data_IF_791334960193
#
_entry.id   IF_791334960193
#
_cell.length_a   1.000
_cell.length_b   1.000
_cell.length_c   1.000
_cell.angle_alpha   90.00
_cell.angle_beta   90.00
_cell.angle_gamma   90.00
#
_symmetry.space_group_name_H-M   'P 1'
#
loop_
_entity.id
_entity.type
_entity.pdbx_description
1 polymer ?
#
# COMPACT_ATOMS: atom_id res chain seq x y z
N UNK A 1 -26.28 -17.44 -8.10
CA UNK A 1 -25.01 -17.99 -8.48
C UNK A 1 -24.45 -16.97 -9.17
N UNK A 2 -23.42 -16.51 -8.73
CA UNK A 2 -22.46 -15.51 -9.55
C UNK A 2 -21.82 -16.26 -11.20
N UNK A 3 -21.35 -15.82 -11.87
CA UNK A 3 -21.03 -16.57 -13.39
C UNK A 3 -19.38 -16.96 -12.87
N UNK A 4 -19.22 -17.83 -13.80
CA UNK A 4 -17.57 -18.60 -13.60
C UNK A 4 -16.63 -17.19 -14.03
N UNK A 5 -15.57 -16.98 -12.89
CA UNK A 5 -14.63 -16.06 -13.22
C UNK A 5 -13.56 -16.22 -14.48
N UNK A 6 -13.35 -17.44 -15.42
CA UNK A 6 -12.79 -18.32 -16.08
C UNK A 6 -13.10 -17.51 -17.55
N UNK A 7 -14.60 -16.45 -17.49
CA UNK A 7 -14.79 -16.60 -18.58
C UNK A 7 -14.48 -15.47 -19.85
N UNK A 8 -13.16 -14.67 -19.47
CA UNK A 8 -12.04 -13.81 -19.95
C UNK A 8 -11.56 -14.65 -21.40
N UNK A 9 -12.24 -14.52 -22.43
CA UNK A 9 -11.97 -15.36 -23.58
C UNK A 9 -10.98 -14.18 -24.52
N UNK A 10 -11.28 -12.32 -23.85
CA UNK A 10 -11.74 -11.64 -24.82
C UNK A 10 -10.16 -11.21 -24.85
N UNK A 11 -8.94 -11.74 -24.43
CA UNK A 11 -7.86 -11.55 -24.25
C UNK A 11 -7.09 -12.84 -25.00
N UNK A 12 -7.33 -13.64 -25.69
CA UNK A 12 -6.88 -14.94 -26.04
C UNK A 12 -7.05 -14.84 -27.93
N UNK A 13 -5.56 -14.91 -28.39
CA UNK A 13 -5.59 -14.59 -29.45
C UNK A 13 -5.79 -16.32 -30.62
N UNK A 14 -6.43 -15.76 -31.27
CA UNK A 14 -7.26 -16.93 -32.04
C UNK A 14 -7.28 -16.52 -33.72
N UNK A 15 -6.35 -17.82 -34.69
CA UNK A 15 -6.15 -17.01 -35.61
C UNK A 15 -6.73 -18.58 -36.89
N UNK A 16 -6.96 -18.46 -37.67
CA UNK A 16 -7.47 -19.47 -38.16
C UNK A 16 -8.17 -21.07 -37.77
N UNK A 17 -8.77 -20.60 -36.91
CA UNK A 17 -8.73 -22.34 -35.80
C UNK A 17 -7.87 -22.73 -35.00
N UNK A 18 -6.83 -21.47 -35.10
CA UNK A 18 -5.61 -22.33 -33.66
C UNK A 18 -5.67 -20.90 -32.71
N UNK A 19 -5.81 -21.27 -31.41
CA UNK A 19 -5.50 -20.49 -30.62
C UNK A 19 -3.65 -20.15 -30.18
N UNK A 20 -3.14 -19.14 -29.39
CA UNK A 20 -1.80 -19.28 -28.99
C UNK A 20 -1.98 -19.48 -27.44
N UNK A 21 -0.98 -20.63 -27.82
CA UNK A 21 -0.61 -21.08 -26.11
C UNK A 21 0.58 -20.29 -25.62
N UNK A 22 0.37 -19.40 -25.06
CA UNK A 22 1.67 -18.80 -23.98
C UNK A 22 2.82 -19.45 -23.17
N UNK A 23 2.14 -20.87 -22.59
CA UNK A 23 3.62 -21.63 -21.64
C UNK A 23 4.36 -22.27 -23.32
N UNK A 24 3.79 -22.55 -24.21
CA UNK A 24 4.50 -23.29 -25.04
C UNK A 24 4.77 -22.46 -26.04
N UNK A 25 4.67 -21.02 -26.56
CA UNK A 25 4.85 -20.04 -27.21
C UNK A 25 4.47 -20.70 -28.37
N UNK A 26 2.92 -21.20 -28.88
CA UNK A 26 3.38 -21.50 -30.19
C UNK A 26 1.49 -21.54 -30.48
N UNK A 27 0.90 -21.70 -32.10
CA UNK A 27 -0.23 -21.87 -32.10
C UNK A 27 -0.59 -23.57 -32.23
N UNK A 28 -1.74 -23.39 -31.28
CA UNK A 28 -2.00 -25.23 -31.16
C UNK A 28 -3.54 -24.90 -31.52
N UNK A 29 -4.37 -26.15 -31.51
CA UNK A 29 -5.51 -26.56 -32.59
C UNK A 29 -6.71 -25.83 -31.20
N UNK A 30 -7.24 -25.30 -32.10
CA UNK A 30 -8.57 -24.21 -30.75
C UNK A 30 -9.44 -25.55 -30.78
N UNK A 31 -9.42 -26.45 -29.60
CA UNK A 31 -10.39 -26.82 -29.21
C UNK A 31 -10.94 -26.67 -28.21
N UNK A 32 -12.21 -27.48 -27.68
CA UNK A 32 -12.73 -26.40 -26.34
C UNK A 32 -12.12 -26.85 -25.32
N UNK A 33 -11.16 -28.02 -24.94
CA UNK A 33 -10.14 -27.98 -24.00
C UNK A 33 -9.44 -27.29 -24.21
N UNK A 34 -8.57 -26.92 -24.97
CA UNK A 34 -7.40 -25.97 -25.36
C UNK A 34 -8.01 -24.53 -24.62
N UNK A 35 -9.35 -24.56 -25.47
CA UNK A 35 -9.71 -22.92 -24.91
C UNK A 35 -9.80 -23.02 -23.43
N UNK A 36 -10.55 -23.56 -23.09
CA UNK A 36 -10.31 -24.03 -21.43
C UNK A 36 -9.02 -23.44 -20.75
N UNK A 37 -8.22 -24.78 -20.86
CA UNK A 37 -7.06 -24.44 -20.38
C UNK A 37 -6.25 -22.91 -20.27
N UNK A 38 -6.44 -22.56 -21.64
CA UNK A 38 -5.57 -21.26 -22.20
C UNK A 38 -6.14 -20.00 -21.23
N UNK A 39 -8.11 -19.99 -21.29
CA UNK A 39 -8.35 -19.19 -20.79
C UNK A 39 -8.27 -19.26 -18.80
N UNK A 40 -7.68 -20.77 -18.44
CA UNK A 40 -7.14 -20.69 -17.05
C UNK A 40 -5.92 -20.69 -16.53
N UNK A 41 -4.85 -20.70 -17.51
CA UNK A 41 -3.71 -20.25 -17.76
C UNK A 41 -3.59 -18.25 -17.54
N UNK A 42 -4.45 -17.73 -18.37
CA UNK A 42 -4.69 -16.18 -18.47
C UNK A 42 -4.79 -15.86 -17.09
N UNK A 43 -6.39 -16.54 -16.44
CA UNK A 43 -6.78 -16.29 -15.15
C UNK A 43 -5.24 -16.43 -14.21
N UNK A 44 -4.58 -17.20 -13.92
CA UNK A 44 -3.67 -17.80 -13.25
C UNK A 44 -2.70 -17.03 -13.24
N UNK A 45 -2.80 -15.90 -14.33
CA UNK A 45 -1.50 -14.94 -14.26
C UNK A 45 -1.64 -13.83 -13.53
N UNK A 46 -3.53 -13.49 -14.15
CA UNK A 46 -3.97 -12.00 -14.35
C UNK A 46 -5.05 -11.65 -12.71
N UNK A 47 -5.89 -13.21 -12.50
CA UNK A 47 -6.05 -12.76 -11.51
C UNK A 47 -5.67 -13.58 -10.45
N UNK A 48 -4.98 -14.55 -10.57
CA UNK A 48 -4.15 -15.33 -9.39
C UNK A 48 -2.69 -14.72 -9.24
N UNK A 49 -2.19 -13.70 -9.98
CA UNK A 49 -1.15 -13.03 -9.92
C UNK A 49 0.08 -13.94 -10.39
N UNK A 50 0.17 -15.27 -10.37
CA UNK A 50 1.54 -16.15 -10.33
C UNK A 50 1.95 -16.16 -11.82
N UNK A 51 3.25 -15.81 -11.47
CA UNK A 51 3.99 -15.48 -13.00
C UNK A 51 4.15 -16.81 -13.73
N UNK A 52 3.96 -16.83 -15.04
CA UNK A 52 3.71 -17.53 -16.40
C UNK A 52 5.32 -18.70 -16.11
N UNK A 53 6.26 -18.06 -15.56
CA UNK A 53 7.84 -18.69 -15.32
C UNK A 53 7.47 -20.31 -13.76
N UNK A 54 6.35 -19.82 -13.50
CA UNK A 54 5.49 -20.85 -12.18
C UNK A 54 4.86 -21.94 -12.78
N UNK A 55 4.15 -21.77 -13.88
CA UNK A 55 3.23 -22.38 -14.76
C UNK A 55 3.79 -23.13 -15.50
N UNK A 56 3.47 -24.89 -15.72
CA UNK A 56 3.88 -25.56 -16.84
C UNK A 56 2.31 -26.04 -16.93
N UNK A 57 1.85 -26.72 -18.75
CA UNK A 57 1.25 -27.25 -19.10
C UNK A 57 1.41 -28.95 -19.02
N UNK A 58 0.28 -29.84 -18.74
CA UNK A 58 0.58 -31.25 -19.20
C UNK A 58 1.68 -32.12 -18.44
N UNK A 59 1.99 -31.70 -17.18
CA UNK A 59 2.94 -32.05 -16.53
C UNK A 59 3.01 -33.94 -15.77
N UNK A 60 4.01 -34.77 -16.14
CA UNK A 60 3.25 -35.62 -15.84
C UNK A 60 3.50 -35.89 -14.38
N UNK A 61 2.75 -36.49 -13.81
CA UNK A 61 2.23 -36.99 -12.20
C UNK A 61 2.51 -38.20 -12.29
N UNK A 62 3.58 -38.76 -10.69
CA UNK A 62 4.06 -39.94 -10.80
C UNK A 62 3.16 -41.23 -10.00
N UNK A 63 2.34 -41.91 -10.44
CA UNK A 63 1.59 -42.40 -9.44
C UNK A 63 1.86 -43.76 -9.36
N UNK A 64 2.14 -43.89 -7.87
CA UNK A 64 2.83 -45.36 -7.59
C UNK A 64 4.54 -45.68 -8.39
N UNK A 65 3.84 -47.30 -8.56
CA UNK A 65 5.14 -47.90 -9.18
C UNK A 65 4.98 -47.88 -10.89
N UNK A 66 3.92 -47.50 -11.52
CA UNK A 66 3.51 -47.45 -12.65
C UNK A 66 4.13 -46.77 -13.95
N UNK A 67 5.28 -47.26 -14.35
CA UNK A 67 5.64 -46.39 -15.37
C UNK A 67 4.95 -45.17 -16.62
N UNK A 68 3.56 -45.71 -16.68
CA UNK A 68 2.77 -44.74 -17.31
C UNK A 68 2.14 -43.69 -16.61
N UNK A 69 3.03 -42.43 -16.28
CA UNK A 69 2.45 -41.19 -15.76
C UNK A 69 1.09 -40.45 -16.96
N UNK A 70 0.47 -40.87 -15.85
CA UNK A 70 -0.98 -39.51 -16.33
C UNK A 70 -0.24 -37.94 -16.33
N UNK A 71 -0.97 -36.97 -16.96
CA UNK A 71 -0.71 -35.89 -16.66
C UNK A 71 -1.79 -35.11 -16.54
N UNK A 72 -1.10 -34.01 -15.44
CA UNK A 72 -2.34 -32.26 -15.01
C UNK A 72 -2.11 -31.62 -16.06
N UNK A 73 -3.10 -31.28 -15.92
CA UNK A 73 -3.64 -30.42 -17.35
C UNK A 73 -2.47 -29.12 -17.49
N UNK A 74 -2.89 -28.46 -16.33
CA UNK A 74 -1.80 -27.40 -15.63
C UNK A 74 -1.49 -27.55 -14.26
N UNK A 75 -0.12 -27.24 -14.11
CA UNK A 75 0.40 -27.46 -12.26
C UNK A 75 1.19 -25.54 -12.00
N UNK A 76 1.09 -24.94 -11.48
CA UNK A 76 1.54 -24.01 -10.65
C UNK A 76 2.58 -23.89 -9.55
N UNK A 77 3.88 -24.07 -9.75
CA UNK A 77 4.96 -24.35 -8.87
C UNK A 77 5.14 -23.45 -7.99
N UNK A 78 5.27 -23.94 -6.50
CA UNK A 78 5.81 -22.95 -5.16
C UNK A 78 6.74 -22.03 -6.09
N UNK A 79 7.97 -21.99 -6.53
CA UNK A 79 8.51 -21.11 -7.47
C UNK A 79 9.12 -21.59 -8.83
N UNK A 80 10.32 -20.60 -9.52
CA UNK A 80 10.98 -20.75 -10.92
C UNK A 80 11.26 -21.70 -10.42
N UNK A 81 12.12 -22.40 -9.69
CA UNK A 81 12.90 -23.84 -9.85
C UNK A 81 11.97 -25.14 -10.07
N UNK A 82 10.10 -24.92 -10.35
CA UNK A 82 9.55 -25.76 -10.73
C UNK A 82 9.64 -27.27 -9.93
N UNK A 83 10.67 -27.27 -8.75
CA UNK A 83 10.64 -28.52 -8.31
C UNK A 83 9.32 -29.15 -7.19
N UNK A 84 8.67 -28.20 -6.37
CA UNK A 84 7.59 -28.82 -5.75
C UNK A 84 6.27 -27.73 -6.33
N UNK A 85 5.83 -29.15 -6.42
CA UNK A 85 3.74 -28.64 -7.06
C UNK A 85 2.95 -27.71 -6.19
N UNK A 86 2.55 -26.90 -6.37
CA UNK A 86 1.81 -25.96 -5.86
C UNK A 86 0.02 -25.89 -6.04
N UNK A 87 -0.20 -25.84 -7.31
CA UNK A 87 -1.70 -25.60 -7.46
C UNK A 87 -1.61 -26.95 -8.62
N UNK A 88 -2.84 -27.99 -8.48
CA UNK A 88 -2.88 -28.59 -9.58
C UNK A 88 -3.97 -28.61 -10.07
N UNK A 89 -4.21 -28.37 -11.59
CA UNK A 89 -5.86 -27.88 -12.82
C UNK A 89 -6.43 -29.49 -13.32
N UNK A 90 -7.24 -29.62 -13.20
CA UNK A 90 -7.71 -30.52 -13.86
C UNK A 90 -8.92 -29.99 -15.38
N UNK A 91 -9.21 -29.90 -16.78
CA UNK A 91 -9.80 -28.81 -17.46
C UNK A 91 -10.90 -29.78 -18.14
N UNK A 92 -10.97 -31.43 -17.66
CA UNK A 92 -11.38 -31.86 -18.78
C UNK A 92 -13.34 -32.38 -18.59
N UNK A 93 -13.58 -32.88 -19.67
CA UNK A 93 -15.34 -33.14 -19.56
C UNK A 93 -15.82 -34.63 -18.63
N UNK A 94 -14.88 -35.34 -17.77
CA UNK A 94 -15.14 -36.40 -17.00
C UNK A 94 -16.43 -36.00 -16.27
N UNK A 95 -17.16 -36.95 -15.60
CA UNK A 95 -18.51 -36.17 -14.88
C UNK A 95 -17.79 -35.61 -13.75
N UNK A 96 -18.42 -34.86 -13.25
CA UNK A 96 -17.71 -34.05 -12.18
C UNK A 96 -17.32 -34.35 -11.16
N UNK A 97 -17.59 -35.70 -10.49
CA UNK A 97 -17.24 -36.44 -9.74
C UNK A 97 -15.69 -37.41 -9.99
N UNK A 98 -15.68 -38.18 -10.85
CA UNK A 98 -14.27 -39.16 -11.82
C UNK A 98 -13.26 -37.68 -11.82
N UNK A 99 -13.54 -36.23 -12.28
CA UNK A 99 -12.38 -35.46 -12.14
C UNK A 99 -11.85 -35.18 -11.23
N UNK A 100 -13.04 -35.02 -10.19
CA UNK A 100 -12.67 -34.40 -8.68
C UNK A 100 -11.68 -35.61 -7.83
N UNK A 101 -12.40 -37.15 -8.22
CA UNK A 101 -11.40 -38.19 -7.77
C UNK A 101 -10.12 -38.45 -8.63
N UNK A 102 -9.80 -38.03 -9.79
CA UNK A 102 -8.65 -37.64 -10.06
C UNK A 102 -8.01 -37.06 -9.64
N UNK A 103 -8.35 -35.22 -9.73
CA UNK A 103 -7.57 -34.45 -9.16
C UNK A 103 -6.72 -34.91 -7.57
N UNK A 104 -7.98 -35.24 -6.58
CA UNK A 104 -7.58 -35.62 -5.45
C UNK A 104 -6.07 -36.93 -5.05
N UNK A 105 -6.58 -37.49 -6.25
CA UNK A 105 -5.46 -38.87 -6.93
C UNK A 105 -3.61 -37.87 -7.05
N UNK A 106 -4.14 -37.11 -7.63
CA UNK A 106 -2.79 -35.92 -8.08
C UNK A 106 -2.26 -34.76 -6.50
N UNK A 107 -3.20 -34.70 -6.30
CA UNK A 107 -2.60 -33.77 -4.80
C UNK A 107 -1.89 -34.79 -3.89
N UNK A 108 -2.59 -35.94 -3.84
CA UNK A 108 -1.78 -36.35 -2.53
C UNK A 108 -0.49 -37.18 -3.35
N UNK A 109 -0.52 -37.99 -4.65
CA UNK A 109 0.76 -38.42 -5.11
C UNK A 109 1.93 -37.13 -5.20
N UNK A 110 1.61 -36.00 -5.17
CA UNK A 110 2.62 -34.75 -5.40
C UNK A 110 2.77 -34.01 -4.10
N UNK A 111 1.97 -34.03 -3.05
CA UNK A 111 1.90 -33.47 -1.96
C UNK A 111 1.10 -32.31 -2.06
N UNK A 112 0.71 -31.59 -3.36
CA UNK A 112 0.32 -30.26 -3.98
C UNK A 112 -0.78 -30.02 -2.65
N UNK A 113 -0.90 -28.94 -2.59
CA UNK A 113 -1.89 -28.31 -1.13
C UNK A 113 -3.60 -27.97 -1.75
N UNK A 114 -3.03 -27.39 -2.96
CA UNK A 114 -4.32 -26.74 -3.84
C UNK A 114 -4.40 -27.90 -5.11
N UNK A 115 -5.82 -28.01 -5.09
CA UNK A 115 -6.34 -28.44 -6.71
C UNK A 115 -7.51 -27.93 -7.10
N UNK A 116 -7.85 -27.52 -8.79
CA UNK A 116 -8.70 -26.67 -9.32
C UNK A 116 -9.39 -27.73 -10.25
N UNK A 117 -10.22 -28.48 -10.05
CA UNK A 117 -10.82 -29.21 -11.30
C UNK A 117 -11.79 -27.88 -11.78
N UNK A 118 -12.49 -28.01 -13.32
CA UNK A 118 -12.92 -26.96 -13.95
C UNK A 118 -13.57 -27.66 -15.10
N UNK A 119 -14.86 -27.14 -15.50
CA UNK A 119 -15.21 -27.82 -17.33
C UNK A 119 -15.96 -26.39 -17.80
N UNK A 120 -14.85 -25.58 -16.91
CA UNK A 120 -15.47 -23.71 -17.93
C UNK A 120 -16.96 -23.37 -17.58
N UNK A 121 -17.66 -24.04 -17.15
CA UNK A 121 -19.23 -24.09 -16.49
C UNK A 121 -18.91 -23.92 -15.16
N UNK A 122 -18.79 -24.73 -14.10
CA UNK A 122 -18.05 -25.05 -12.93
C UNK A 122 -16.92 -24.82 -12.58
N UNK A 123 -16.51 -24.84 -11.06
CA UNK A 123 -15.19 -25.19 -10.86
C UNK A 123 -15.38 -25.95 -9.34
N UNK A 124 -14.53 -26.67 -8.77
CA UNK A 124 -14.59 -27.34 -7.77
C UNK A 124 -13.10 -26.80 -7.03
N UNK A 125 -12.76 -25.82 -6.40
CA UNK A 125 -11.61 -26.14 -5.22
C UNK A 125 -11.13 -27.04 -3.89
N UNK A 126 -10.10 -27.73 -3.65
CA UNK A 126 -9.74 -27.90 -3.08
C UNK A 126 -8.83 -27.67 -2.28
N UNK A 127 -8.44 -27.87 -1.28
CA UNK A 127 -7.57 -27.82 -0.45
C UNK A 127 -7.42 -29.16 0.48
N UNK A 128 -6.03 -29.75 0.26
CA UNK A 128 -5.50 -30.76 0.88
C UNK A 128 -4.40 -30.44 2.00
N UNK A 129 -5.04 -30.98 3.10
CA UNK A 129 -4.94 -30.57 4.37
C UNK A 129 -3.98 -31.79 5.05
N UNK A 130 -4.13 -32.84 4.71
CA UNK A 130 -3.06 -33.81 4.99
C UNK A 130 -3.56 -35.17 4.00
N UNK A 131 -2.73 -36.19 3.61
CA UNK A 131 -2.92 -37.44 3.09
C UNK A 131 -4.46 -37.98 3.05
N UNK A 132 -5.02 -37.88 2.19
CA UNK A 132 -6.54 -38.20 2.01
C UNK A 132 -7.48 -37.25 2.77
N UNK A 133 -7.27 -36.26 2.86
CA UNK A 133 -8.06 -35.35 4.24
C UNK A 133 -8.07 -33.91 3.23
N UNK A 134 -9.60 -33.76 2.45
CA UNK A 134 -9.72 -32.38 1.39
C UNK A 134 -10.66 -31.55 1.87
N UNK A 135 -10.39 -30.19 1.90
CA UNK A 135 -11.40 -29.49 2.22
C UNK A 135 -12.00 -28.96 0.69
N UNK A 136 -13.38 -28.40 0.97
CA UNK A 136 -13.65 -27.40 -0.37
C UNK A 136 -13.50 -26.04 0.46
N UNK A 137 -12.84 -25.11 -0.76
CA UNK A 137 -12.83 -23.62 -0.73
C UNK A 137 -13.60 -23.13 -1.75
N UNK A 138 -13.80 -22.08 -1.07
CA UNK A 138 -14.83 -20.91 -2.31
C UNK A 138 -13.52 -20.51 -3.45
N UNK A 139 -12.55 -20.40 -3.17
CA UNK A 139 -11.43 -19.78 -4.51
C UNK A 139 -10.17 -20.58 -4.17
N UNK A 140 -9.44 -20.56 -5.03
CA UNK A 140 -7.97 -20.63 -4.54
C UNK A 140 -7.00 -19.32 -4.26
N UNK A 141 -5.96 -19.22 -3.32
CA UNK A 141 -5.35 -18.32 -3.06
C UNK A 141 -4.30 -17.56 -4.09
N UNK A 142 -4.75 -16.51 -4.14
CA UNK A 142 -3.60 -15.34 -4.60
C UNK A 142 -2.28 -15.55 -4.56
N UNK A 143 -1.32 -15.27 -5.56
CA UNK A 143 0.18 -15.14 -5.31
C UNK A 143 0.54 -14.86 -3.95
N UNK A 144 0.03 -13.90 -3.58
CA UNK A 144 0.13 -13.41 -1.98
C UNK A 144 -1.03 -13.79 -1.28
N UNK A 145 -1.06 -14.66 -0.98
CA UNK A 145 -2.40 -15.11 -0.10
C UNK A 145 -2.14 -16.52 0.60
N UNK A 146 -2.28 -16.69 1.53
CA UNK A 146 -2.13 -18.24 2.40
C UNK A 146 -4.19 -18.49 2.37
N UNK A 147 -3.89 -20.04 3.14
CA UNK A 147 -5.13 -20.25 3.48
C UNK A 147 -6.09 -19.68 4.06
N UNK A 148 -5.48 -18.91 5.36
CA UNK A 148 -6.03 -18.08 6.22
C UNK A 148 -7.29 -16.90 5.54
N UNK A 149 -5.98 -16.59 4.25
CA UNK A 149 -6.76 -15.23 3.57
C UNK A 149 -8.17 -15.76 2.66
N UNK A 150 -8.10 -17.02 2.29
CA UNK A 150 -9.32 -17.99 1.56
C UNK A 150 -10.44 -18.37 2.89
N UNK A 151 -9.74 -18.84 3.75
CA UNK A 151 -11.03 -19.59 4.82
C UNK A 151 -11.34 -18.73 5.78
N UNK A 152 -10.38 -17.61 6.20
CA UNK A 152 -10.94 -16.57 7.32
C UNK A 152 -10.61 -15.11 6.78
N UNK A 153 -11.05 -14.54 6.37
CA UNK A 153 -10.56 -13.74 5.46
C UNK A 153 -10.79 -12.47 6.50
N UNK A 154 -10.21 -11.61 6.90
CA UNK A 154 -10.10 -9.68 7.51
C UNK A 154 -10.71 -9.15 6.54
N UNK A 155 -12.07 -8.70 7.13
CA UNK A 155 -12.77 -7.42 5.88
C UNK A 155 -12.78 -6.60 6.53
N UNK A 156 -13.21 -5.24 5.82
CA UNK A 156 -12.80 -3.99 6.36
C UNK A 156 -13.84 -3.43 7.33
N UNK A 157 -14.69 -4.01 7.08
CA UNK A 157 -16.50 -3.91 8.33
C UNK A 157 -15.69 -4.48 9.50
N UNK A 158 -14.90 -5.31 9.75
CA UNK A 158 -14.41 -6.55 10.89
C UNK A 158 -13.46 -5.38 12.00
N UNK A 159 -12.88 -4.50 11.01
CA UNK A 159 -11.63 -3.83 11.82
C UNK A 159 -12.57 -2.93 12.68
N UNK A 160 -11.81 -2.87 14.16
CA UNK A 160 -12.16 -1.38 15.31
C UNK A 160 -11.43 -0.46 14.80
N UNK A 161 -12.26 0.90 15.23
CA UNK A 161 -12.00 2.17 15.12
C UNK A 161 -10.97 1.98 15.91
N UNK A 162 -9.24 2.66 16.04
CA UNK A 162 -8.21 2.93 16.85
C UNK A 162 -8.39 4.29 17.53
N UNK A 163 -8.05 4.21 19.16
CA UNK A 163 -8.99 5.03 19.98
C UNK A 163 -7.41 5.90 20.39
N UNK A 164 -6.36 5.33 20.50
CA UNK A 164 -5.14 5.60 20.94
C UNK A 164 -3.70 5.00 20.25
N UNK A 165 -3.71 5.09 19.19
CA UNK A 165 -2.66 4.98 17.96
C UNK A 165 -1.40 5.39 18.94
N UNK A 166 -1.19 6.96 19.46
CA UNK A 166 -0.07 6.84 20.43
C UNK A 166 0.53 5.85 21.12
N UNK A 167 -0.37 5.81 21.77
CA UNK A 167 -0.03 4.45 23.18
C UNK A 167 0.78 3.00 22.79
N UNK A 168 -0.23 2.87 21.68
CA UNK A 168 -0.08 1.86 21.29
C UNK A 168 1.77 1.67 20.29
N UNK A 169 1.80 2.67 19.64
CA UNK A 169 3.22 3.01 19.07
C UNK A 169 4.17 2.89 20.26
N UNK A 170 3.91 3.64 21.92
CA UNK A 170 4.93 3.64 22.75
C UNK A 170 4.84 2.09 23.16
N UNK A 171 4.03 1.25 24.06
CA UNK A 171 4.24 0.05 23.75
C UNK A 171 4.14 -0.56 22.66
N UNK A 172 5.12 -0.97 21.52
CA UNK A 172 5.81 -1.36 20.32
C UNK A 172 7.30 -0.82 20.67
N UNK A 173 6.78 0.17 20.54
CA UNK A 173 8.76 1.26 20.95
C UNK A 173 9.32 0.21 22.10
N UNK A 174 8.64 0.02 23.72
CA UNK A 174 9.11 -0.14 24.75
C UNK A 174 8.96 -1.98 24.48
N UNK A 175 8.17 -2.51 23.55
CA UNK A 175 8.38 -4.08 23.62
C UNK A 175 9.18 -4.67 23.15
N UNK A 176 9.24 -4.29 21.69
CA UNK A 176 9.78 -4.62 20.25
C UNK A 176 10.97 -4.39 19.30
N UNK A 177 10.83 -2.54 19.53
CA UNK A 177 11.50 -2.11 18.89
C UNK A 177 13.10 -1.88 19.35
N UNK A 178 12.74 -1.25 20.61
CA UNK A 178 14.05 -1.04 21.60
C UNK A 178 14.78 -2.67 21.64
N UNK A 179 14.16 -3.70 21.35
CA UNK A 179 14.94 -5.32 21.48
C UNK A 179 15.71 -4.86 20.08
N UNK A 180 15.12 -4.43 19.05
CA UNK A 180 16.07 -4.44 17.79
C UNK A 180 16.53 -3.39 17.42
N UNK A 181 16.72 -2.59 18.28
CA UNK A 181 17.74 -1.20 18.02
C UNK A 181 17.42 0.05 16.46
N UNK A 182 15.84 -0.22 16.91
CA UNK A 182 15.07 0.43 15.83
C UNK A 182 14.16 1.17 16.37
N UNK A 183 14.45 2.91 15.53
CA UNK A 183 12.67 4.10 16.32
C UNK A 183 12.08 3.79 15.93
N UNK A 184 10.85 4.06 16.72
CA UNK A 184 9.44 3.87 16.26
C UNK A 184 9.23 4.50 15.33
N UNK A 185 9.64 5.77 14.49
CA UNK A 185 9.73 5.72 12.99
C UNK A 185 10.17 4.91 12.05
N UNK A 186 11.21 4.43 11.93
CA UNK A 186 11.94 3.91 11.45
C UNK A 186 11.14 1.88 11.35
N UNK A 187 10.46 2.12 12.36
CA UNK A 187 9.83 0.52 12.34
C UNK A 187 8.41 0.62 12.93
N UNK A 188 7.58 1.58 12.93
CA UNK A 188 6.28 1.81 13.04
C UNK A 188 5.95 2.57 11.71
N UNK A 189 6.39 3.44 11.67
CA UNK A 189 5.78 4.68 10.20
C UNK A 189 5.40 3.98 9.00
N UNK A 190 6.18 3.02 8.59
CA UNK A 190 5.97 2.42 7.44
C UNK A 190 4.92 1.40 7.09
N UNK A 191 5.02 0.58 8.12
CA UNK A 191 3.72 -0.22 8.65
C UNK A 191 1.87 0.51 8.67
N UNK A 192 2.01 1.57 9.24
CA UNK A 192 1.13 2.39 9.32
C UNK A 192 1.26 2.88 8.31
N UNK A 193 1.76 3.61 7.09
CA UNK A 193 1.73 3.73 5.58
C UNK A 193 0.77 2.96 5.20
N UNK A 194 1.46 1.15 5.15
CA UNK A 194 1.07 0.45 4.33
C UNK A 194 -0.53 -0.09 4.72
N UNK A 195 -0.90 0.05 5.88
CA UNK A 195 -2.06 -0.13 6.65
C UNK A 195 -2.91 0.66 5.89
N UNK A 196 -2.69 2.16 5.81
CA UNK A 196 -3.30 3.07 5.42
C UNK A 196 -3.81 2.66 3.94
N UNK A 197 -2.60 2.61 3.26
CA UNK A 197 -3.29 1.86 1.88
C UNK A 197 -3.92 1.04 1.69
N UNK A 198 -3.80 0.05 2.31
CA UNK A 198 -4.52 -1.30 2.62
C UNK A 198 -6.14 -1.00 2.69
N UNK A 199 -6.17 0.17 3.68
CA UNK A 199 -7.41 0.42 3.87
C UNK A 199 -8.73 1.77 2.88
N UNK A 200 -7.43 2.24 2.05
CA UNK A 200 -7.91 3.54 1.01
C UNK A 200 -8.89 2.87 0.21
N UNK A 201 -8.48 2.38 -0.68
CA UNK A 201 -9.75 1.86 -1.52
C UNK A 201 -10.82 0.59 -1.54
N UNK A 202 -10.84 0.12 -0.06
CA UNK A 202 -11.46 -0.99 0.39
C UNK A 202 -13.08 -0.60 0.31
N UNK A 203 -14.18 -1.14 0.05
CA UNK A 203 -15.19 -1.26 0.57
C UNK A 203 -15.41 -2.21 1.72
N UNK A 204 -16.49 -2.28 2.32
CA UNK A 204 -16.52 -3.03 3.90
C UNK A 204 -16.96 -4.21 4.02
N UNK A 205 -17.01 -4.71 2.30
CA UNK A 205 -16.73 -5.92 2.13
C UNK A 205 -15.43 -7.07 2.06
N UNK A 206 -14.84 -5.90 1.54
CA UNK A 206 -13.36 -6.28 0.95
C UNK A 206 -12.93 -6.73 1.81
N UNK A 207 -11.53 -7.89 1.39
CA UNK A 207 -10.23 -8.45 1.87
C UNK A 207 -9.54 -7.42 2.23
N UNK A 208 -8.85 -7.58 3.69
CA UNK A 208 -7.89 -6.44 4.13
C UNK A 208 -6.32 -7.25 3.69
N UNK A 209 -5.07 -7.02 2.86
CA UNK A 209 -4.07 -7.96 2.82
C UNK A 209 -3.08 -7.86 3.90
N UNK A 210 -3.15 -6.34 4.66
CA UNK A 210 -2.48 -6.16 6.03
C UNK A 210 -3.18 -7.17 7.34
N UNK A 211 -3.05 -8.02 7.25
CA UNK A 211 -2.82 -9.04 8.36
C UNK A 211 -2.08 -10.40 8.34
N UNK A 212 -1.97 -10.84 9.63
CA UNK A 212 -1.30 -11.73 10.00
C UNK A 212 -2.02 -13.05 9.40
N UNK A 213 -1.31 -14.34 9.34
CA UNK A 213 -2.09 -15.33 9.07
C UNK A 213 -1.22 -16.72 10.12
N UNK A 214 -1.19 -17.78 9.87
CA UNK A 214 -0.47 -19.43 10.40
C UNK A 214 1.05 -19.57 9.41
N UNK A 215 1.42 -18.87 8.11
CA UNK A 215 2.20 -19.13 7.34
C UNK A 215 3.57 -18.66 8.67
N UNK A 216 4.68 -19.12 7.75
CA UNK A 216 5.87 -18.58 8.81
C UNK A 216 6.37 -17.67 8.85
N UNK A 217 7.26 -16.81 9.92
CA UNK A 217 7.41 -15.53 9.77
C UNK A 217 8.31 -14.80 8.98
N UNK A 218 9.16 -15.59 8.12
CA UNK A 218 9.59 -15.28 6.94
C UNK A 218 9.02 -15.00 5.95
N UNK A 219 7.52 -16.26 5.52
CA UNK A 219 6.91 -15.60 4.50
C UNK A 219 6.26 -14.24 4.69
N UNK A 220 5.41 -14.16 5.40
CA UNK A 220 4.84 -13.43 6.26
C UNK A 220 5.16 -11.70 5.99
N UNK A 221 6.45 -11.58 6.28
CA UNK A 221 7.22 -10.34 6.39
C UNK A 221 7.45 -10.81 5.02
N UNK A 222 7.78 -11.27 4.13
CA UNK A 222 7.62 -11.07 2.81
C UNK A 222 7.07 -10.68 1.94
N UNK A 223 5.85 -11.60 2.23
CA UNK A 223 4.03 -10.84 1.35
C UNK A 223 4.09 -9.71 1.52
N UNK A 224 4.15 -9.04 3.06
CA UNK A 224 4.14 -7.59 3.54
C UNK A 224 5.24 -6.62 2.89
N UNK A 225 6.14 -7.36 2.74
CA UNK A 225 7.06 -6.51 2.24
C UNK A 225 6.83 -6.39 0.38
N UNK A 226 6.15 -7.30 -0.56
CA UNK A 226 5.71 -7.71 -1.11
C UNK A 226 4.60 -6.11 -1.78
N UNK A 227 3.69 -6.48 -0.87
CA UNK A 227 2.36 -5.34 -0.81
C UNK A 227 2.63 -4.20 -0.61
N UNK A 228 3.70 -3.89 0.01
CA UNK A 228 4.48 -2.62 0.20
C UNK A 228 4.84 -1.77 -1.29
N UNK A 229 5.64 -2.89 -1.66
CA UNK A 229 6.64 -2.26 -2.62
C UNK A 229 6.34 -2.49 -4.20
N UNK A 230 5.57 -3.38 -4.24
CA UNK A 230 4.61 -3.20 -5.40
C UNK A 230 3.29 -2.69 -5.75
N UNK A 231 2.34 -2.48 -4.77
CA UNK A 231 1.35 -1.97 -4.53
C UNK A 231 1.34 -0.43 -4.08
N UNK A 232 1.30 -0.11 -2.35
CA UNK A 232 1.69 1.03 -2.07
C UNK A 232 2.83 2.00 -2.31
N UNK A 233 3.77 1.83 -2.52
CA UNK A 233 4.68 2.65 -3.09
C UNK A 233 4.16 2.98 -5.17
N UNK A 234 3.29 2.74 -5.43
CA UNK A 234 3.17 2.78 -7.14
C UNK A 234 2.27 4.28 -7.17
N UNK A 235 1.21 3.99 -5.79
CA UNK A 235 0.38 4.99 -5.38
C UNK A 235 0.61 6.13 -4.91
N UNK A 236 1.58 5.75 -3.91
CA UNK A 236 2.12 6.32 -2.58
C UNK A 236 3.45 6.89 -2.73
N UNK A 237 4.22 6.51 -3.77
CA UNK A 237 6.07 6.77 -3.97
C UNK A 237 6.44 8.00 -3.95
N UNK A 238 5.42 9.09 -3.49
CA UNK A 238 6.23 10.32 -3.08
C UNK A 238 6.25 11.13 -1.60
N UNK A 239 5.68 9.88 -0.70
CA UNK A 239 5.50 9.47 0.40
C UNK A 239 6.53 9.42 0.93
N UNK A 240 7.00 7.91 0.57
CA UNK A 240 7.74 6.55 0.74
C UNK A 240 8.42 6.46 -0.05
N UNK A 241 9.81 5.89 -0.12
CA UNK A 241 10.24 5.12 -1.31
C UNK A 241 10.84 3.50 -0.33
N UNK A 242 11.94 3.01 -1.33
CA UNK A 242 11.89 1.16 -0.81
C UNK A 242 12.94 1.09 0.02
N UNK A 243 13.53 1.72 0.35
CA UNK A 243 14.80 1.70 1.53
C UNK A 243 14.09 2.52 2.23
N UNK A 244 12.58 3.07 2.88
CA UNK A 244 11.72 3.06 4.25
C UNK A 244 11.28 1.95 4.49
N UNK A 245 11.51 0.79 3.83
CA UNK A 245 10.83 -0.27 4.57
C UNK A 245 11.31 -0.85 5.90
N UNK A 246 10.77 -1.05 6.66
CA UNK A 246 11.81 -1.39 8.36
C UNK A 246 12.43 -2.20 8.52
N UNK A 247 13.71 -2.65 8.99
CA UNK A 247 14.95 -3.46 9.00
C UNK A 247 15.11 -4.08 10.19
N UNK A 248 13.46 -4.85 10.13
CA UNK A 248 13.04 -5.97 11.41
C UNK A 248 13.37 -6.98 11.24
N UNK A 249 13.41 -7.81 12.53
CA UNK A 249 13.54 -9.14 12.05
C UNK A 249 12.20 -9.79 11.24
N UNK A 250 11.92 -11.01 11.26
CA UNK A 250 10.48 -11.00 10.43
C UNK A 250 9.64 -11.55 12.08
N UNK A 251 9.80 -12.11 13.43
CA UNK A 251 9.22 -12.11 14.52
C UNK A 251 9.08 -10.18 15.24
N UNK A 252 9.65 -9.31 15.06
CA UNK A 252 9.70 -8.74 15.35
C UNK A 252 8.36 -7.65 14.09
N UNK A 253 8.79 -7.28 13.34
CA UNK A 253 7.72 -7.46 12.25
C UNK A 253 6.48 -7.75 12.70
N UNK A 254 6.30 -9.27 12.38
CA UNK A 254 4.89 -9.64 12.87
C UNK A 254 4.13 -9.29 14.23
N UNK A 255 5.10 -9.25 15.17
CA UNK A 255 4.57 -8.22 16.35
C UNK A 255 4.12 -7.07 15.97
N UNK A 256 4.62 -6.36 15.66
CA UNK A 256 4.19 -4.81 15.40
C UNK A 256 2.78 -5.21 13.88
N UNK A 257 2.76 -5.94 13.16
CA UNK A 257 1.89 -5.91 12.17
C UNK A 257 0.65 -6.57 12.97
N UNK A 258 1.13 -7.35 13.53
CA UNK A 258 -0.32 -8.51 14.53
C UNK A 258 -1.04 -7.06 15.40
N UNK A 259 -0.16 -5.77 16.03
CA UNK A 259 -0.94 -5.27 17.14
C UNK A 259 -1.38 -4.14 16.02
N UNK A 260 -1.25 -3.93 14.84
CA UNK A 260 -2.13 -3.07 13.85
C UNK A 260 -3.05 -3.52 13.00
N UNK A 261 -3.17 -4.53 12.65
CA UNK A 261 -3.97 -5.54 11.87
C UNK A 261 -5.36 -5.17 12.45
N UNK A 262 -5.70 -4.78 13.56
CA UNK A 262 -7.61 -5.17 13.99
C UNK A 262 -7.71 -4.11 13.76
N UNK A 263 -6.95 -2.90 13.92
CA UNK A 263 -7.54 -1.20 13.95
C UNK A 263 -8.03 -0.89 12.11
N UNK A 264 -8.77 0.24 12.25
CA UNK A 264 -9.34 1.02 11.39
C UNK A 264 -8.60 2.80 11.17
N UNK A 265 -7.35 2.67 10.00
CA UNK A 265 -6.59 3.94 10.49
C UNK A 265 -7.33 5.11 9.63
N UNK A 266 -8.35 4.38 8.94
CA UNK A 266 -9.04 6.03 7.87
C UNK A 266 -10.18 6.60 8.13
N UNK A 267 -11.03 6.03 9.73
CA UNK A 267 -11.79 6.93 10.21
C UNK A 267 -11.12 7.49 11.67
N UNK A 268 -9.94 7.14 12.55
CA UNK A 268 -9.98 7.69 13.56
C UNK A 268 -10.25 9.50 13.44
N UNK A 269 -10.32 10.26 14.80
CA UNK A 269 -9.86 10.86 14.53
C UNK A 269 -8.65 11.25 14.05
N UNK A 270 -8.50 12.80 12.99
CA UNK A 270 -6.94 13.12 12.67
C UNK A 270 -6.14 13.44 13.58
N UNK A 271 -6.58 13.83 15.05
CA UNK A 271 -6.14 13.89 16.17
C UNK A 271 -5.03 13.19 16.50
N UNK A 272 -5.71 11.99 16.36
CA UNK A 272 -5.10 10.35 17.40
C UNK A 272 -4.05 9.75 15.92
N UNK A 273 -4.04 10.22 14.98
CA UNK A 273 -3.40 9.44 13.91
C UNK A 273 -1.59 10.66 13.72
N UNK A 274 -2.08 12.10 14.16
CA UNK A 274 -1.40 13.05 14.36
C UNK A 274 -0.55 13.18 16.21
N UNK A 275 -1.44 12.92 16.72
CA UNK A 275 -0.68 12.73 18.41
C UNK A 275 0.45 11.26 18.15
N UNK A 276 0.39 10.07 17.14
CA UNK A 276 1.49 9.12 16.86
C UNK A 276 2.10 9.41 16.05
N UNK A 277 2.29 10.37 15.03
CA UNK A 277 3.44 10.77 14.25
C UNK A 277 4.13 11.73 15.16
N UNK A 278 3.77 13.28 15.88
CA UNK A 278 4.15 13.81 16.88
C UNK A 278 4.74 12.81 17.96
N UNK A 279 4.68 11.43 18.23
CA UNK A 279 5.54 11.03 19.23
C UNK A 279 6.68 10.53 18.53
N UNK A 280 6.16 9.98 16.96
CA UNK A 280 7.44 9.19 16.54
C UNK A 280 8.55 9.83 16.45
N UNK A 281 8.73 11.19 15.79
CA UNK A 281 9.28 12.49 15.13
C UNK A 281 10.28 12.91 16.87
N UNK A 282 9.41 13.16 17.92
CA UNK A 282 9.80 14.02 19.10
C UNK A 282 11.21 13.23 19.72
N UNK A 283 11.96 12.20 20.18
CA UNK A 283 12.73 11.61 20.41
C UNK A 283 13.94 12.62 20.77
N UNK A 284 14.16 13.07 19.40
CA UNK A 284 15.97 13.56 19.07
C UNK A 284 15.67 14.88 18.84
N UNK A 285 14.54 15.61 18.87
CA UNK A 285 14.08 17.03 18.01
C UNK A 285 14.15 18.17 18.79
N UNK A 286 13.47 17.97 20.39
CA UNK A 286 13.29 18.81 21.35
C UNK A 286 14.23 19.64 21.94
N UNK A 287 15.25 19.13 22.41
CA UNK A 287 16.31 19.69 23.12
C UNK A 287 17.91 20.56 22.64
N UNK A 288 18.19 20.19 21.19
CA UNK A 288 19.23 20.77 20.81
C UNK A 288 18.75 21.80 19.17
N UNK A 289 17.41 21.92 19.18
CA UNK A 289 17.59 22.62 17.75
C UNK A 289 16.13 23.44 17.79
N UNK A 290 15.75 23.94 19.27
CA UNK A 290 14.10 24.38 19.35
C UNK A 290 13.41 24.44 18.75
N UNK A 291 13.07 23.29 18.25
CA UNK A 291 11.63 22.55 17.28
C UNK A 291 10.93 22.35 18.12
N UNK A 292 9.77 23.05 17.85
CA UNK A 292 8.45 22.59 18.68
C UNK A 292 7.30 22.84 17.87
N UNK A 293 6.23 21.44 17.83
CA UNK A 293 5.10 21.68 16.68
C UNK A 293 4.13 22.44 17.22
N UNK A 294 3.74 23.23 16.46
CA UNK A 294 2.31 24.13 16.99
C UNK A 294 1.22 23.73 17.36
N UNK A 295 1.03 23.89 19.09
CA UNK A 295 -0.15 23.42 18.99
C UNK A 295 -1.63 23.54 18.71
N UNK A 296 -2.03 22.18 18.57
CA UNK A 296 -3.83 22.23 17.72
C UNK A 296 -4.69 23.48 18.14
N UNK A 297 -4.46 23.94 19.56
CA UNK A 297 -5.86 25.02 19.66
C UNK A 297 -4.99 25.77 19.22
N UNK A 298 -3.92 26.40 18.89
CA UNK A 298 -2.95 28.06 18.31
C UNK A 298 -3.37 27.52 16.85
N UNK A 299 -2.75 26.45 15.88
CA UNK A 299 -3.11 26.31 14.87
C UNK A 299 -4.40 26.72 14.38
N UNK A 300 -5.49 26.18 14.93
CA UNK A 300 -7.00 25.97 15.05
C UNK A 300 -7.44 27.48 14.52
N UNK A 301 -6.52 28.50 16.13
CA UNK A 301 -6.71 29.80 16.22
C UNK A 301 -6.50 31.12 15.16
N UNK A 302 -5.11 30.34 14.37
CA UNK A 302 -4.80 31.31 13.60
C UNK A 302 -5.66 31.14 11.95
N UNK A 303 -5.97 29.77 12.16
CA UNK A 303 -6.51 29.57 10.47
C UNK A 303 -7.93 30.11 10.69
N UNK A 304 -8.54 30.26 11.92
CA UNK A 304 -9.74 31.07 12.05
C UNK A 304 -9.66 32.89 11.61
N UNK A 305 -8.44 33.27 12.58
CA UNK A 305 -8.39 34.56 12.51
C UNK A 305 -8.01 34.63 10.96
N UNK A 306 -6.94 34.08 9.95
CA UNK A 306 -6.89 34.35 8.60
C UNK A 306 -7.77 34.22 7.54
N UNK A 307 -8.95 32.78 7.89
CA UNK A 307 -10.30 32.72 7.55
C UNK A 307 -9.75 32.91 5.99
N UNK A 308 -8.95 31.60 5.28
CA UNK A 308 -8.57 31.41 4.23
C UNK A 308 -10.01 30.85 3.29
N UNK A 309 -10.07 31.28 2.05
CA UNK A 309 -11.03 31.35 0.96
C UNK A 309 -10.67 29.62 0.21
N UNK A 310 -11.25 29.37 -0.60
CA UNK A 310 -11.22 28.66 -2.03
C UNK A 310 -10.33 28.93 -3.37
N UNK A 311 -10.48 30.17 -3.33
CA UNK A 311 -9.64 30.83 -4.49
C UNK A 311 -8.17 31.30 -3.83
N UNK A 312 -7.97 31.59 -2.66
CA UNK A 312 -6.89 32.12 -2.30
C UNK A 312 -5.86 30.63 -2.25
N UNK A 313 -4.40 31.24 -2.65
CA UNK A 313 -3.20 30.67 -1.89
C UNK A 313 -2.53 30.36 -0.99
N UNK A 314 -2.18 28.89 -0.19
CA UNK A 314 -1.55 29.20 1.37
C UNK A 314 -0.46 28.78 1.19
N UNK A 315 0.49 29.27 2.01
CA UNK A 315 1.65 28.27 2.33
C UNK A 315 2.46 28.48 3.83
N UNK A 316 3.04 27.27 3.83
CA UNK A 316 3.86 27.08 5.32
C UNK A 316 5.18 27.16 4.88
N UNK A 317 5.99 27.89 4.79
CA UNK A 317 7.27 27.76 4.30
C UNK A 317 8.34 27.28 5.57
N UNK A 318 7.60 26.60 6.87
CA UNK A 318 8.70 25.59 7.51
C UNK A 318 7.31 25.05 8.81
N UNK A 319 6.78 24.01 7.79
CA UNK A 319 5.50 23.17 7.98
C UNK A 319 5.67 22.23 8.87
N UNK A 320 6.62 21.43 9.17
CA UNK A 320 6.36 20.60 10.26
C UNK A 320 5.90 19.42 9.89
N UNK A 321 4.97 18.76 10.96
CA UNK A 321 3.89 17.89 10.34
C UNK A 321 2.39 18.34 9.75
N UNK A 322 2.58 19.82 9.01
CA UNK A 322 2.06 20.27 7.90
C UNK A 322 0.61 20.87 8.73
N UNK A 323 1.04 20.98 9.85
CA UNK A 323 -0.58 21.34 10.68
C UNK A 323 -1.49 22.59 10.06
N UNK A 324 -0.93 23.21 9.71
CA UNK A 324 -1.43 24.63 9.48
C UNK A 324 -2.24 24.61 7.87
N UNK A 325 -1.75 23.87 7.18
CA UNK A 325 -2.12 23.04 5.65
C UNK A 325 -3.46 22.69 5.68
N UNK A 326 -3.29 21.14 6.82
CA UNK A 326 -4.27 20.54 7.17
C UNK A 326 -5.24 21.35 7.65
N UNK A 327 -5.20 22.33 8.82
CA UNK A 327 -5.87 22.46 9.18
C UNK A 327 -6.96 24.07 7.89
N UNK A 328 -6.22 24.38 7.43
CA UNK A 328 -6.67 25.22 6.20
C UNK A 328 -7.54 24.43 4.97
N UNK A 329 -7.03 23.49 4.97
CA UNK A 329 -7.78 22.53 4.21
C UNK A 329 -9.44 22.20 4.92
N UNK A 330 -9.12 21.56 5.89
CA UNK A 330 -10.40 21.82 6.67
C UNK A 330 -11.46 23.19 6.84
N UNK A 331 -10.59 23.91 7.52
CA UNK A 331 -11.56 24.71 7.21
C UNK A 331 -12.45 25.19 5.99
N UNK A 332 -11.53 25.25 5.05
CA UNK A 332 -12.15 25.61 3.83
C UNK A 332 -13.04 24.85 3.35
N UNK A 333 -13.02 23.73 3.45
CA UNK A 333 -13.80 22.57 2.91
C UNK A 333 -15.04 22.58 3.74
N UNK A 334 -15.19 22.91 5.70
CA UNK A 334 -16.25 22.60 6.19
C UNK A 334 -17.10 24.21 5.45
N UNK A 335 -16.62 25.30 5.66
CA UNK A 335 -16.78 26.71 5.45
C UNK A 335 -17.32 26.99 3.97
N UNK A 336 -16.98 26.75 3.23
CA UNK A 336 -16.92 26.50 1.78
C UNK A 336 -17.59 25.63 0.73
N UNK A 337 -16.42 24.79 0.86
CA UNK A 337 -16.90 24.01 -0.27
C UNK A 337 -17.91 22.51 -0.15
N UNK A 338 -17.73 22.41 0.86
CA UNK A 338 -19.07 21.46 0.97
C UNK A 338 -20.38 22.21 0.77
N UNK A 339 -20.50 23.14 1.21
CA UNK A 339 -21.98 23.77 1.73
C UNK A 339 -22.14 24.16 0.17
N UNK A 340 -21.13 24.66 -0.72
CA UNK A 340 -21.61 24.98 -2.16
C UNK A 340 -21.29 23.80 -3.10
N UNK A 341 -20.98 22.86 -3.09
CA UNK A 341 -20.33 21.53 -3.93
C UNK A 341 -21.68 20.53 -3.90
N UNK A 342 -22.27 20.45 -2.54
CA UNK A 342 -23.33 19.53 -1.85
C UNK A 342 -22.35 18.15 -2.02
N UNK A 343 -22.65 16.67 -2.42
CA UNK A 343 -22.30 15.86 -2.48
C UNK A 343 -21.00 15.77 -3.62
N UNK A 344 -20.54 16.40 -4.40
CA UNK A 344 -19.50 16.32 -5.22
C UNK A 344 -18.27 17.19 -4.69
N UNK A 345 -18.65 17.56 -3.12
CA UNK A 345 -17.53 18.22 -2.24
C UNK A 345 -16.21 17.64 -2.23
N UNK A 346 -16.24 16.26 -2.56
CA UNK A 346 -14.92 15.48 -2.31
C UNK A 346 -13.71 15.35 -3.00
N UNK A 347 -14.26 15.82 -4.98
CA UNK A 347 -13.74 16.28 -5.79
C UNK A 347 -13.08 17.58 -6.08
N UNK A 348 -14.13 18.60 -5.34
CA UNK A 348 -13.63 20.16 -5.05
C UNK A 348 -12.56 20.51 -4.09
N UNK A 349 -12.70 19.48 -2.94
CA UNK A 349 -11.83 19.53 -2.37
C UNK A 349 -10.45 18.91 -2.11
N UNK A 350 -10.31 17.98 -3.10
CA UNK A 350 -9.13 17.55 -3.75
C UNK A 350 -8.29 18.25 -4.31
N UNK A 351 -9.47 18.55 -5.03
CA UNK A 351 -8.89 19.74 -6.44
C UNK A 351 -8.01 21.38 -5.98
N UNK A 352 -9.00 21.28 -4.37
CA UNK A 352 -8.44 22.79 -3.46
C UNK A 352 -7.27 22.31 -3.05
N UNK A 353 -6.94 20.99 -2.15
CA UNK A 353 -5.52 20.96 -1.50
C UNK A 353 -4.58 20.84 -2.42
N UNK A 354 -4.94 20.49 -4.04
CA UNK A 354 -3.77 20.26 -5.02
C UNK A 354 -3.25 21.38 -5.67
N UNK A 355 -4.36 22.34 -5.76
CA UNK A 355 -3.93 23.55 -6.67
C UNK A 355 -3.65 24.69 -5.47
N UNK A 356 -3.98 25.19 -4.21
CA UNK A 356 -4.03 26.24 -3.67
C UNK A 356 -3.23 25.97 -1.85
N UNK A 357 -3.18 24.68 -1.76
CA UNK A 357 -1.90 24.15 -0.15
C UNK A 357 -0.70 24.10 -0.61
N UNK A 358 0.24 24.81 -0.31
CA UNK A 358 1.89 24.60 -0.05
C UNK A 358 2.58 24.50 0.50
N UNK A 359 3.62 23.88 1.28
CA UNK A 359 4.21 23.62 2.21
C UNK A 359 6.13 23.33 2.03
N UNK A 360 6.78 23.77 2.96
CA UNK A 360 8.16 23.83 2.67
C UNK A 360 8.33 23.06 3.88
N UNK A 361 9.29 21.98 4.50
CA UNK A 361 10.31 21.74 5.36
C UNK A 361 11.70 21.33 4.84
N UNK A 362 12.82 21.76 5.51
CA UNK A 362 14.08 21.05 5.26
C UNK A 362 14.47 19.40 5.52
N UNK A 363 13.71 19.22 6.87
CA UNK A 363 13.98 17.89 7.21
C UNK A 363 13.05 16.79 6.78
N UNK A 364 14.16 15.78 6.40
CA UNK A 364 13.20 14.77 5.31
C UNK A 364 12.24 13.82 6.06
N UNK A 365 12.91 13.59 7.36
CA UNK A 365 11.54 12.98 8.41
C UNK A 365 10.07 13.81 8.06
N UNK A 366 10.18 14.99 8.67
CA UNK A 366 8.97 15.67 8.66
C UNK A 366 8.57 15.79 7.24
N UNK A 367 9.09 16.19 6.16
CA UNK A 367 8.17 16.19 4.94
C UNK A 367 7.38 15.09 4.34
N UNK A 368 8.27 13.82 5.09
CA UNK A 368 7.31 12.38 5.09
C UNK A 368 6.56 12.59 5.83
N UNK A 369 6.17 12.69 6.90
CA UNK A 369 5.10 12.91 7.94
C UNK A 369 4.11 14.02 7.56
N UNK A 370 4.73 15.39 7.01
CA UNK A 370 3.77 15.87 6.26
C UNK A 370 2.88 15.77 4.94
N UNK A 371 3.48 14.35 4.43
CA UNK A 371 3.04 14.27 3.22
C UNK A 371 1.90 13.23 3.51
N UNK A 372 2.78 12.16 4.13
CA UNK A 372 1.58 11.35 4.82
C UNK A 372 0.10 11.56 5.18
N UNK A 373 0.36 12.63 6.10
CA UNK A 373 -1.15 13.74 7.38
C UNK A 373 -1.89 14.55 6.00
N UNK A 374 -1.26 15.10 5.03
CA UNK A 374 -2.08 15.23 3.88
C UNK A 374 -2.43 14.64 3.32
N UNK A 375 -2.05 13.42 2.82
CA UNK A 375 -2.15 12.31 2.05
C UNK A 375 -3.66 11.90 2.94
N UNK A 376 -3.67 11.45 3.62
CA UNK A 376 -4.76 11.07 4.79
C UNK A 376 -6.12 12.07 5.33
N UNK A 377 -5.72 13.32 5.28
CA UNK A 377 -6.34 14.25 5.17
C UNK A 377 -6.95 14.46 4.09
N UNK A 378 -6.72 13.60 2.79
CA UNK A 378 -7.59 13.28 1.90
C UNK A 378 -7.22 14.91 0.49
N UNK A 379 -5.74 14.96 0.67
CA UNK A 379 -5.05 16.20 -0.45
C UNK A 379 -5.15 15.85 -1.51
N UNK A 380 -5.16 14.03 -2.12
CA UNK A 380 -4.75 13.11 -3.24
C UNK A 380 -3.27 13.76 -3.63
N UNK A 381 -2.39 15.18 -3.29
CA UNK A 381 -1.18 15.09 -3.89
C UNK A 381 -0.54 15.98 -2.91
N UNK A 382 0.68 16.68 -2.68
CA UNK A 382 1.06 16.83 -1.33
C UNK A 382 1.36 18.25 -0.98
N UNK A 383 2.37 18.57 -2.16
CA UNK A 383 2.79 19.62 -2.66
C UNK A 383 3.63 20.52 -1.08
N UNK A 384 4.24 19.44 -0.83
CA UNK A 384 4.97 19.86 0.43
C UNK A 384 6.41 19.16 -0.16
N UNK A 385 7.32 20.42 -0.10
CA UNK A 385 8.97 20.21 -0.61
C UNK A 385 10.11 19.94 0.46
N UNK A 386 10.87 19.28 0.15
CA UNK A 386 12.02 18.87 0.73
C UNK A 386 12.94 19.86 0.27
N UNK A 387 13.10 21.35 1.35
CA UNK A 387 14.24 22.24 0.95
C UNK A 387 14.32 23.33 1.56
N UNK A 388 15.46 23.65 1.95
CA UNK A 388 15.99 24.68 2.78
C UNK A 388 15.06 26.00 2.36
N UNK A 389 14.04 26.60 3.22
CA UNK A 389 13.22 27.38 2.83
C UNK A 389 13.92 29.07 2.99
N UNK A 390 15.43 29.44 3.17
CA UNK A 390 16.15 30.08 3.80
C UNK A 390 17.33 29.90 2.59
N UNK A 391 17.52 28.95 1.98
CA UNK A 391 18.94 28.86 0.76
C UNK A 391 18.05 29.24 -0.64
N UNK A 392 17.98 30.11 -1.24
CA UNK A 392 17.94 30.46 -2.79
C UNK A 392 18.30 29.41 -3.44
N UNK A 393 19.75 28.52 -3.18
CA UNK A 393 20.53 27.86 -4.20
C UNK A 393 19.94 26.25 -3.98
N UNK A 394 19.15 26.14 -3.29
CA UNK A 394 18.45 24.97 -2.92
C UNK A 394 17.34 24.87 -3.93
N UNK A 395 16.87 25.97 -4.51
CA UNK A 395 15.71 26.03 -5.23
C UNK A 395 16.02 25.86 -6.71
N UNK A 396 17.35 26.10 -7.18
CA UNK A 396 17.61 26.09 -8.47
C UNK A 396 17.72 24.59 -8.90
N UNK A 397 17.02 24.83 -10.32
CA UNK A 397 17.55 23.23 -11.18
C UNK A 397 16.93 22.00 -10.55
N UNK A 398 15.76 22.25 -9.62
CA UNK A 398 15.25 21.78 -8.99
C UNK A 398 13.60 20.91 -10.44
N UNK A 399 13.64 19.73 -10.36
CA UNK A 399 12.62 19.18 -11.85
C UNK A 399 11.40 18.66 -10.65
N UNK A 400 11.48 19.03 -9.51
CA UNK A 400 9.95 18.35 -8.90
C UNK A 400 9.31 19.47 -8.60
N UNK A 401 9.16 20.25 -9.82
CA UNK A 401 7.75 21.22 -9.94
C UNK A 401 7.77 22.55 -9.06
N UNK A 402 8.92 22.71 -8.01
CA UNK A 402 8.87 23.60 -6.73
C UNK A 402 9.20 25.02 -7.49
N UNK A 403 9.39 25.17 -8.44
CA UNK A 403 9.80 26.32 -8.67
C UNK A 403 8.42 26.98 -9.32
N UNK A 404 7.72 26.14 -10.25
CA UNK A 404 6.41 26.35 -10.80
C UNK A 404 5.49 26.77 -9.59
N UNK A 405 5.41 26.18 -8.51
CA UNK A 405 4.55 26.05 -7.56
C UNK A 405 4.69 26.98 -6.55
N UNK A 406 6.05 27.61 -6.23
CA UNK A 406 6.63 28.33 -5.25
C UNK A 406 7.30 29.25 -6.03
N UNK A 407 6.38 30.82 -5.99
CA UNK A 407 7.23 32.04 -6.36
C UNK A 407 6.99 32.97 -5.45
N UNK A 408 7.69 34.26 -5.30
CA UNK A 408 7.45 35.36 -5.02
C UNK A 408 5.59 36.04 -5.54
N UNK A 409 5.35 36.67 -4.67
CA UNK A 409 4.12 37.25 -4.89
C UNK A 409 2.89 36.71 -5.40
N UNK A 410 3.01 35.12 -4.98
CA UNK A 410 2.02 34.13 -5.83
C UNK A 410 1.05 33.87 -4.53
N UNK A 411 1.46 34.22 -3.31
CA UNK A 411 0.38 33.58 -2.31
C UNK A 411 -0.44 34.59 -1.82
N UNK A 412 -1.72 34.31 -1.01
CA UNK A 412 -2.58 35.25 -0.54
C UNK A 412 -2.41 35.18 0.95
N UNK A 413 -1.86 33.61 1.35
CA UNK A 413 -1.80 33.35 3.05
C UNK A 413 -0.49 32.96 3.39
N UNK A 414 0.09 33.52 4.40
CA UNK A 414 1.06 33.02 4.73
C UNK A 414 0.63 32.35 6.19
N UNK A 415 0.67 31.19 6.85
CA UNK A 415 1.04 31.24 8.05
C UNK A 415 1.95 29.83 8.39
N UNK A 416 2.92 30.02 9.04
CA UNK A 416 4.18 29.29 9.63
C UNK A 416 4.29 29.69 11.01
N UNK A 417 5.20 28.81 12.11
CA UNK A 417 5.96 28.68 13.31
C UNK A 417 7.28 28.68 12.79
N UNK A 418 8.10 28.97 12.34
CA UNK A 418 9.81 29.07 12.10
C UNK A 418 10.57 28.71 12.74
N UNK A 419 11.33 27.98 13.20
CA UNK A 419 12.60 27.49 14.35
C UNK A 419 12.71 29.04 14.96
N UNK A 420 12.98 28.64 16.26
CA UNK A 420 12.85 29.82 17.32
C UNK A 420 14.83 30.08 17.20
N UNK A 421 15.14 28.87 16.98
CA UNK A 421 16.79 28.81 17.45
C UNK A 421 17.25 28.30 15.88
N UNK A 422 18.96 28.20 16.21
CA UNK A 422 19.78 28.35 15.24
C UNK A 422 20.31 29.35 14.50
N UNK A 423 21.68 29.61 14.89
CA UNK A 423 21.96 30.64 14.11
C UNK A 423 22.89 30.47 12.63
N UNK A 424 22.19 30.93 11.61
CA UNK A 424 22.59 31.23 10.30
C UNK A 424 23.91 32.00 10.10
N UNK A 425 25.33 31.34 9.70
CA UNK A 425 26.12 32.31 9.67
C UNK A 425 26.94 32.11 8.11
N UNK A 426 26.33 31.29 7.67
CA UNK A 426 26.60 31.14 5.90
C UNK A 426 26.59 32.53 5.17
N UNK A 427 27.32 33.28 4.64
CA UNK A 427 27.46 34.54 3.92
C UNK A 427 26.66 34.24 2.57
N UNK A 428 26.84 32.95 2.00
CA UNK A 428 25.90 32.66 0.54
C UNK A 428 24.72 32.83 1.02
N UNK A 429 24.30 32.42 2.33
CA UNK A 429 22.71 32.61 2.47
C UNK A 429 22.26 33.84 3.17
N UNK A 430 23.49 34.47 4.17
CA UNK A 430 22.80 35.73 4.64
C UNK A 430 22.74 36.89 3.61
N UNK A 431 24.07 37.24 2.68
CA UNK A 431 24.11 38.38 1.28
C UNK A 431 22.97 37.97 0.62
N UNK A 432 21.82 36.84 0.44
CA UNK A 432 20.58 37.15 0.00
C UNK A 432 19.35 38.04 0.47
N UNK A 433 19.34 37.75 1.83
CA UNK A 433 18.59 38.87 2.99
C UNK A 433 19.21 40.11 3.43
N UNK A 434 18.13 41.38 2.85
CA UNK A 434 18.38 42.72 3.43
C UNK A 434 18.22 42.79 5.14
N UNK A 435 17.46 41.74 5.64
CA UNK A 435 17.17 41.73 7.12
C UNK A 435 18.82 41.26 7.75
N UNK A 436 19.22 40.56 7.08
CA UNK A 436 20.89 40.36 7.06
C UNK A 436 21.83 41.11 7.55
N UNK A 437 21.93 42.33 7.20
CA UNK A 437 22.70 43.40 7.00
C UNK A 437 23.28 43.88 8.44
N UNK A 438 24.23 44.33 9.11
CA UNK A 438 24.23 44.46 10.26
C UNK A 438 25.00 46.12 10.51
N UNK A 439 24.40 46.80 8.80
CA UNK A 439 25.21 48.34 8.94
C UNK A 439 24.21 49.06 8.31
N UNK A 440 24.30 50.06 8.69
CA UNK A 440 22.65 51.43 8.36
C UNK A 440 23.05 51.00 7.02
N UNK A 441 21.58 51.48 6.69
CA UNK A 441 21.18 51.16 5.35
C UNK A 441 22.11 52.75 4.55
N UNK A 442 23.20 52.75 3.66
CA UNK A 442 23.76 54.08 3.43
C UNK A 442 23.39 54.00 1.73
#
# INVERSE_FOLDING_TARGET
>A
MKPVKYQRTDDLEEKEGKIYDIIREKWVRSTQEERVRQALVASINTDLGYPLERVREEVPIKMGSTYASKKADVVVFTDKTRETHYIIFECKKPTRKDGVEQLKSYLNATGAPYGCWTNGIGEVVLFRKDPNIFEYLERLPAVNEDIDDVKQPLRKSDLQPIENLKEMVQELENTVLANAGVSAFDGVFPLIFAKLWDEFDKGPNDTMEFRTTTASPRQQAERFKNIFLNKALRKWGDVLNKNDWPDLSPEAFLTVASALQQYRFSHPDFDIIDAAFEYMINPEQKADKGQFFTPRPIVKMAVKMLNPKPNELAIDPACGPCGFMIHTLRWVNDKYIKLRYGEEWKAHRTEYARSNLFAIDFDPRLVKVAKAMMLIAGDGRTNVYKVNSLDPREWKNRTDGLLDAIRDEKFDVLMTNPPFAGNINQPEILGTFDLAYKGDPT
#
